data_IF_370070259081
#
_entry.id   IF_370070259081
#
_cell.length_a   1.000
_cell.length_b   1.000
_cell.length_c   1.000
_cell.angle_alpha   90.00
_cell.angle_beta   90.00
_cell.angle_gamma   90.00
#
_symmetry.space_group_name_H-M   'P 1'
#
loop_
_entity.id
_entity.type
_entity.pdbx_description
1 polymer ?
#
# COMPACT_ATOMS: atom_id res chain seq x y z
N UNK A 1 11.80 3.17 43.62
CA UNK A 1 11.96 4.63 42.87
C UNK A 1 11.62 4.42 41.14
N UNK A 2 10.60 4.52 40.79
CA UNK A 2 10.37 4.62 39.57
C UNK A 2 10.89 6.07 38.58
N UNK A 3 11.88 5.38 38.07
CA UNK A 3 12.61 5.89 36.77
C UNK A 3 11.87 5.90 35.56
N UNK A 4 10.77 7.01 35.71
CA UNK A 4 10.17 7.46 34.39
C UNK A 4 10.56 7.64 33.19
N UNK A 5 11.26 6.97 32.13
CA UNK A 5 11.94 7.50 31.05
C UNK A 5 10.89 8.23 30.24
N UNK A 6 10.58 9.15 30.37
CA UNK A 6 9.69 10.20 29.13
C UNK A 6 10.72 10.65 28.41
N UNK A 7 10.91 9.77 27.50
CA UNK A 7 11.46 9.75 26.27
C UNK A 7 10.39 10.54 25.30
N UNK A 8 10.79 11.42 24.60
CA UNK A 8 9.67 12.44 23.40
C UNK A 8 9.39 11.48 22.48
N UNK A 9 9.40 10.32 22.39
CA UNK A 9 9.38 9.19 21.43
C UNK A 9 8.05 8.36 22.16
N UNK A 10 7.84 8.49 23.63
CA UNK A 10 6.31 7.84 23.53
C UNK A 10 5.68 8.88 23.89
N UNK A 11 6.10 10.27 23.76
CA UNK A 11 4.67 10.98 23.13
C UNK A 11 4.24 11.19 22.30
N UNK A 12 5.16 11.55 21.14
CA UNK A 12 4.39 11.00 19.39
C UNK A 12 3.86 10.02 19.42
N UNK A 13 4.30 8.92 19.85
CA UNK A 13 3.35 7.96 19.62
C UNK A 13 2.21 7.76 20.03
N UNK A 14 2.10 8.44 21.40
CA UNK A 14 0.77 8.39 22.15
C UNK A 14 -0.44 9.47 21.64
N UNK A 15 0.05 9.89 20.69
CA UNK A 15 -1.11 11.15 19.93
C UNK A 15 -1.50 10.79 18.78
N UNK A 16 -0.76 10.21 17.56
CA UNK A 16 -0.81 9.68 16.43
C UNK A 16 -1.18 8.21 16.64
N UNK A 17 -2.75 7.81 16.49
CA UNK A 17 -3.27 6.66 16.22
C UNK A 17 -2.39 6.20 14.99
N UNK A 18 -2.08 4.56 15.69
CA UNK A 18 -1.58 3.80 14.51
C UNK A 18 -2.21 3.49 13.08
N UNK A 19 -1.68 2.78 12.35
CA UNK A 19 -3.05 2.16 11.14
C UNK A 19 -3.32 1.44 11.68
N UNK A 20 -5.11 1.37 10.67
CA UNK A 20 -6.34 0.33 11.72
C UNK A 20 -5.52 -1.08 10.78
N UNK A 21 -5.94 -1.95 11.93
CA UNK A 21 -5.59 -3.20 12.19
C UNK A 21 -6.58 -3.73 12.67
N UNK A 22 -6.48 -5.57 12.21
CA UNK A 22 -7.51 -6.25 12.34
C UNK A 22 -7.40 -7.56 12.23
N UNK A 23 -7.21 -8.55 13.19
CA UNK A 23 -6.39 -10.11 12.95
C UNK A 23 -7.75 -10.76 13.30
N UNK A 24 -8.32 -12.30 12.62
CA UNK A 24 -8.82 -12.90 12.88
C UNK A 24 -8.30 -14.16 12.69
N UNK A 25 -8.66 -15.18 13.54
CA UNK A 25 -8.10 -16.66 13.30
C UNK A 25 -9.08 -16.99 11.91
N UNK A 26 -8.72 -16.96 11.00
CA UNK A 26 -8.69 -17.34 9.73
C UNK A 26 -9.61 -18.44 9.57
N UNK A 27 -10.90 -18.60 9.75
CA UNK A 27 -11.27 -19.78 9.84
C UNK A 27 -11.65 -21.08 8.34
N UNK A 28 -11.34 -20.26 7.36
CA UNK A 28 -10.78 -19.80 5.68
C UNK A 28 -9.62 -21.01 5.40
N UNK A 29 -9.19 -22.00 6.21
CA UNK A 29 -7.90 -22.34 6.20
C UNK A 29 -6.75 -21.79 4.94
N UNK A 30 -7.41 -22.36 3.91
CA UNK A 30 -6.44 -21.25 2.40
C UNK A 30 -7.70 -19.98 1.91
N UNK A 31 -6.49 -19.58 1.40
CA UNK A 31 -7.21 -18.54 0.34
C UNK A 31 -8.15 -19.24 -0.52
N UNK A 32 -8.87 -18.43 -1.02
CA UNK A 32 -9.92 -18.87 -2.00
C UNK A 32 -9.29 -18.88 -3.77
N UNK A 33 -8.27 -17.98 -3.69
CA UNK A 33 -8.29 -17.47 -4.80
C UNK A 33 -7.40 -18.63 -5.90
N UNK A 34 -7.65 -18.95 -6.69
CA UNK A 34 -7.02 -19.75 -7.77
C UNK A 34 -5.33 -19.75 -7.34
N UNK A 35 -4.67 -20.66 -7.43
CA UNK A 35 -3.16 -20.64 -7.62
C UNK A 35 -2.44 -20.19 -8.88
N UNK A 36 -1.70 -19.17 -8.71
CA UNK A 36 -0.85 -18.74 -10.14
C UNK A 36 0.60 -18.96 -9.56
N UNK A 37 1.78 -19.67 -10.83
CA UNK A 37 3.05 -19.14 -10.02
C UNK A 37 3.59 -17.87 -9.30
N UNK A 38 3.12 -17.00 -10.13
CA UNK A 38 3.72 -15.93 -9.30
C UNK A 38 2.93 -15.92 -7.50
N UNK A 39 1.92 -16.56 -7.26
CA UNK A 39 1.06 -16.65 -5.91
C UNK A 39 2.56 -17.59 -5.14
N UNK A 40 3.01 -18.65 -5.75
CA UNK A 40 4.01 -19.80 -5.18
C UNK A 40 5.51 -19.18 -4.84
N UNK A 41 5.99 -18.11 -5.76
CA UNK A 41 6.88 -17.41 -5.41
C UNK A 41 6.77 -15.90 -4.20
N UNK A 42 5.45 -15.71 -4.46
CA UNK A 42 5.20 -15.01 -3.24
C UNK A 42 5.06 -15.33 -2.03
N UNK A 43 4.78 -16.16 -2.02
CA UNK A 43 4.00 -17.34 -0.72
C UNK A 43 5.28 -17.98 -0.01
N UNK A 44 6.21 -18.17 -1.29
CA UNK A 44 7.75 -19.23 -0.44
C UNK A 44 8.29 -17.95 -0.06
N UNK A 45 8.26 -16.05 -0.54
CA UNK A 45 9.21 -15.40 0.09
C UNK A 45 8.53 -14.97 1.47
N UNK A 46 6.98 -15.15 1.40
CA UNK A 46 6.11 -14.75 2.91
C UNK A 46 6.20 -15.60 3.39
N UNK A 47 6.60 -17.06 3.62
CA UNK A 47 7.04 -18.35 4.57
C UNK A 47 8.19 -18.07 4.78
N UNK A 48 9.51 -17.94 4.07
CA UNK A 48 10.49 -17.67 4.13
C UNK A 48 10.75 -16.68 5.20
N UNK A 49 10.01 -15.71 4.92
CA UNK A 49 10.19 -13.76 6.12
C UNK A 49 10.00 -14.45 6.91
N UNK A 50 8.70 -15.44 7.42
CA UNK A 50 8.07 -15.38 8.32
C UNK A 50 9.06 -16.38 9.55
N UNK A 51 9.35 -17.47 8.84
CA UNK A 51 10.23 -18.48 9.44
C UNK A 51 11.42 -17.93 9.50
N UNK A 52 12.31 -16.45 9.07
CA UNK A 52 13.49 -16.07 9.49
C UNK A 52 13.56 -15.14 10.61
N UNK A 53 12.23 -14.95 11.14
CA UNK A 53 11.72 -13.76 12.52
C UNK A 53 12.58 -12.58 12.06
N UNK A 54 12.81 -11.97 11.16
CA UNK A 54 13.24 -10.60 10.90
C UNK A 54 12.13 -10.13 10.82
N UNK A 55 12.10 -8.77 11.02
CA UNK A 55 10.81 -7.93 11.04
C UNK A 55 10.23 -8.13 9.51
N UNK A 56 9.51 -8.35 9.27
CA UNK A 56 8.78 -8.05 7.45
C UNK A 56 7.76 -6.45 7.62
N UNK A 57 8.35 -5.66 6.94
CA UNK A 57 7.87 -4.58 6.84
C UNK A 57 9.26 -3.25 6.22
N UNK A 58 8.99 -2.06 5.77
CA UNK A 58 9.91 -1.55 5.30
C UNK A 58 10.09 -0.97 6.48
N UNK A 59 11.52 -0.33 6.66
CA UNK A 59 12.22 0.06 7.54
C UNK A 59 12.41 0.90 7.62
N UNK A 60 11.32 2.06 8.98
CA UNK A 60 11.97 3.22 9.19
C UNK A 60 13.62 3.21 9.71
N UNK A 61 14.06 4.68 9.03
CA UNK A 61 15.29 4.49 9.31
C UNK A 61 15.47 5.26 10.93
N UNK A 62 14.43 6.07 11.57
CA UNK A 62 14.13 6.39 12.58
C UNK A 62 13.46 5.62 14.11
N UNK A 63 12.83 4.29 13.61
CA UNK A 63 12.69 3.09 14.53
C UNK A 63 13.44 2.25 14.62
N UNK A 64 14.03 1.52 14.05
CA UNK A 64 15.31 0.44 14.23
C UNK A 64 15.98 0.17 12.84
N UNK A 65 17.32 0.31 13.20
CA UNK A 65 18.48 -0.79 11.76
C UNK A 65 17.30 -1.74 11.11
N UNK A 66 16.80 -2.84 12.14
CA UNK A 66 16.36 -4.05 11.81
C UNK A 66 14.80 -4.52 12.32
N UNK A 67 14.26 -3.78 12.66
CA UNK A 67 12.60 -4.16 13.34
C UNK A 67 11.76 -3.64 12.53
N UNK A 68 10.52 -4.21 12.14
CA UNK A 68 9.46 -4.12 11.76
C UNK A 68 8.05 -3.57 12.87
N UNK A 69 7.40 -3.03 11.85
CA UNK A 69 6.02 -2.12 12.76
C UNK A 69 4.91 -3.51 12.80
N UNK A 70 5.11 -4.32 13.12
CA UNK A 70 4.34 -5.51 13.19
C UNK A 70 3.56 -4.97 14.71
N UNK A 71 4.07 -4.65 15.62
CA UNK A 71 3.77 -4.40 16.47
C UNK A 71 2.30 -3.11 17.27
N UNK A 72 1.98 -2.86 16.08
CA UNK A 72 0.63 -1.85 15.96
C UNK A 72 -0.62 -2.73 15.67
N UNK A 73 -0.79 -3.79 16.36
CA UNK A 73 -1.97 -4.69 16.36
C UNK A 73 -3.23 -3.99 17.27
N UNK A 74 -4.30 -3.84 17.05
CA UNK A 74 -5.16 -3.14 17.85
C UNK A 74 -6.07 -4.70 18.10
N UNK A 75 -6.42 -5.08 19.49
CA UNK A 75 -7.24 -5.90 19.78
C UNK A 75 -8.86 -6.41 18.64
N UNK A 76 -8.93 -7.59 18.91
CA UNK A 76 -9.98 -7.95 17.90
C UNK A 76 -11.44 -7.47 18.10
N UNK A 77 -11.69 -6.35 18.65
CA UNK A 77 -13.02 -5.36 18.94
C UNK A 77 -13.81 -5.43 18.37
N UNK A 78 -15.19 -4.99 18.23
CA UNK A 78 -16.46 -4.92 17.57
C UNK A 78 -16.07 -3.62 16.70
N UNK A 79 -15.56 -2.53 17.63
CA UNK A 79 -15.17 -1.38 17.03
C UNK A 79 -13.70 -1.15 16.40
N UNK A 80 -12.55 -1.74 16.52
CA UNK A 80 -11.00 -2.10 15.68
C UNK A 80 -12.01 -2.68 14.28
N UNK A 81 -13.09 -3.79 14.37
CA UNK A 81 -13.32 -3.95 13.34
C UNK A 81 -13.75 -2.83 12.43
N UNK A 82 -14.61 -1.95 12.89
CA UNK A 82 -15.75 -0.98 12.25
C UNK A 82 -14.66 -0.26 12.03
N UNK A 83 -13.58 0.30 12.62
CA UNK A 83 -12.57 1.55 12.40
C UNK A 83 -12.17 0.54 11.28
N UNK A 84 -11.42 -0.15 11.14
CA UNK A 84 -10.90 -1.30 9.85
C UNK A 84 -11.60 -1.10 8.89
N UNK A 85 -13.18 -1.34 8.40
CA UNK A 85 -14.04 -1.16 6.79
C UNK A 85 -13.92 0.20 6.95
N UNK A 86 -13.86 1.09 7.71
CA UNK A 86 -14.39 2.69 7.13
C UNK A 86 -13.09 2.96 7.09
N UNK A 87 -11.74 2.83 7.14
CA UNK A 87 -10.57 3.30 7.00
C UNK A 87 -10.40 2.36 5.65
N UNK A 88 -10.28 0.73 5.51
CA UNK A 88 -10.42 0.35 3.65
C UNK A 88 -11.07 1.11 2.80
N UNK A 89 -12.41 1.73 2.87
CA UNK A 89 -12.99 2.01 2.30
C UNK A 89 -11.97 3.54 2.14
N UNK A 90 -11.89 4.14 3.16
CA UNK A 90 -11.39 5.87 2.75
C UNK A 90 -9.94 5.78 1.69
N UNK A 91 -8.99 4.53 2.17
CA UNK A 91 -7.80 4.34 1.76
C UNK A 91 -7.84 3.98 0.24
N UNK A 92 -9.27 2.48 -0.23
CA UNK A 92 -8.78 2.12 -1.44
C UNK A 92 -9.68 2.99 -2.20
N UNK A 93 -11.17 3.36 -1.69
CA UNK A 93 -11.33 4.00 -2.86
C UNK A 93 -11.44 5.60 -2.69
N UNK A 94 -9.72 6.17 -2.83
CA UNK A 94 -9.49 7.23 -2.69
C UNK A 94 -10.24 8.77 -1.88
N UNK A 95 -10.78 8.27 -0.65
CA UNK A 95 -11.28 9.59 -0.20
C UNK A 95 -12.76 9.74 -0.53
N UNK A 96 -13.30 9.17 -1.42
CA UNK A 96 -14.91 8.46 -2.16
C UNK A 96 -15.46 7.28 -1.18
N UNK A 97 -16.85 8.27 -0.07
CA UNK A 97 -17.53 7.18 0.31
C UNK A 97 -18.46 6.59 -0.44
N UNK A 98 -18.52 5.41 -0.59
CA UNK A 98 -19.48 4.72 -1.58
C UNK A 98 -20.98 5.13 -0.98
N UNK A 99 -22.10 5.32 -1.51
CA UNK A 99 -23.75 4.99 -1.09
C UNK A 99 -23.61 3.63 -0.64
N UNK A 100 -24.84 3.47 -0.19
CA UNK A 100 -25.55 2.63 0.64
C UNK A 100 -25.70 1.21 -0.28
N UNK A 101 -26.32 1.48 -1.27
CA UNK A 101 -26.55 1.04 -2.67
C UNK A 101 -24.99 0.13 -3.40
N UNK A 102 -23.65 1.09 -3.26
CA UNK A 102 -22.52 0.78 -3.52
C UNK A 102 -21.58 -0.06 -2.83
N UNK A 103 -22.37 0.16 -1.50
CA UNK A 103 -21.08 -0.71 -0.56
C UNK A 103 -21.28 -2.22 -0.37
N UNK A 104 -20.25 -2.95 -0.29
CA UNK A 104 -19.62 -4.61 -0.92
C UNK A 104 -20.49 -5.09 0.52
N UNK A 105 -21.30 -5.29 1.04
CA UNK A 105 -21.96 -5.56 2.12
C UNK A 105 -21.64 -7.01 2.15
N UNK A 106 -21.86 -7.65 1.44
CA UNK A 106 -21.30 -9.39 1.24
C UNK A 106 -19.43 -9.30 1.57
N UNK A 107 -18.62 -8.90 1.74
CA UNK A 107 -17.16 -8.64 2.30
C UNK A 107 -17.13 -8.03 3.34
N UNK A 108 -18.25 -7.26 3.72
CA UNK A 108 -17.93 -6.95 5.29
C UNK A 108 -18.51 -7.89 6.04
N UNK A 109 -19.42 -9.00 5.47
CA UNK A 109 -19.79 -9.89 6.47
C UNK A 109 -19.17 -11.05 6.43
N UNK A 110 -18.28 -10.96 6.01
CA UNK A 110 -17.06 -12.02 5.38
C UNK A 110 -15.80 -11.52 6.28
N UNK A 111 -15.72 -10.64 6.27
CA UNK A 111 -14.89 -9.76 7.51
C UNK A 111 -15.28 -9.42 8.47
N UNK A 112 -16.07 -9.57 8.92
CA UNK A 112 -16.90 -9.72 10.62
C UNK A 112 -17.10 -11.10 10.88
N UNK A 113 -16.76 -12.08 9.71
CA UNK A 113 -17.16 -13.98 10.68
C UNK A 113 -16.34 -14.18 10.67
N UNK A 114 -14.40 -13.49 9.91
CA UNK A 114 -13.45 -13.89 10.32
C UNK A 114 -13.02 -15.48 8.96
N UNK A 115 -13.73 -15.13 7.98
CA UNK A 115 -13.75 -15.96 6.77
C UNK A 115 -12.67 -15.45 5.66
N UNK A 116 -12.39 -14.16 5.91
CA UNK A 116 -11.09 -13.29 5.11
C UNK A 116 -10.69 -12.40 6.18
N UNK A 117 -8.97 -11.98 5.28
CA UNK A 117 -7.98 -11.09 5.82
C UNK A 117 -8.79 -10.14 5.73
N UNK A 118 -7.70 -9.38 6.11
CA UNK A 118 -7.97 -7.76 5.76
C UNK A 118 -7.38 -7.34 4.64
N UNK A 119 -6.58 -7.83 4.27
CA UNK A 119 -5.73 -7.97 2.77
C UNK A 119 -6.96 -8.49 1.69
N UNK A 120 -7.42 -9.46 1.76
CA UNK A 120 -8.44 -10.40 0.92
C UNK A 120 -9.55 -9.46 1.03
N UNK A 121 -10.04 -8.84 1.89
CA UNK A 121 -11.11 -7.58 1.78
C UNK A 121 -10.48 -6.72 0.90
N UNK A 122 -9.36 -5.84 0.98
CA UNK A 122 -8.79 -4.77 0.42
C UNK A 122 -8.60 -5.08 -1.18
N UNK A 123 -8.13 -6.36 -1.13
CA UNK A 123 -8.18 -7.37 -2.62
C UNK A 123 -9.95 -6.83 -3.38
N UNK A 124 -10.83 -7.36 -2.73
CA UNK A 124 -12.44 -7.95 -2.98
C UNK A 124 -12.66 -6.41 -3.70
N UNK A 125 -12.50 -5.35 -2.19
CA UNK A 125 -13.07 -3.85 -2.60
C UNK A 125 -12.06 -3.13 -3.82
N UNK A 126 -10.75 -3.65 -4.20
CA UNK A 126 -10.34 -2.85 -5.26
C UNK A 126 -10.68 -3.57 -6.25
N UNK A 127 -11.40 -4.94 -6.75
CA UNK A 127 -12.47 -5.72 -7.71
C UNK A 127 -13.84 -5.46 -7.68
N UNK A 128 -13.91 -4.38 -6.84
CA UNK A 128 -15.58 -4.15 -6.93
C UNK A 128 -15.99 -3.42 -7.96
N UNK A 129 -17.21 -3.04 -8.43
CA UNK A 129 -17.87 -2.26 -9.87
C UNK A 129 -17.29 -0.81 -9.78
N UNK A 130 -17.96 0.11 -8.19
CA UNK A 130 -17.31 1.18 -7.77
C UNK A 130 -16.01 1.47 -7.84
N UNK A 131 -15.22 0.26 -7.76
CA UNK A 131 -13.59 1.24 -7.67
C UNK A 131 -13.09 0.70 -9.35
N UNK A 132 -13.62 0.10 -10.04
CA UNK A 132 -13.53 -0.11 -11.76
C UNK A 132 -13.98 0.83 -11.97
N UNK A 133 -15.60 1.51 -11.60
CA UNK A 133 -15.89 2.74 -12.54
C UNK A 133 -15.05 3.85 -12.21
N UNK A 134 -14.74 3.93 -10.98
CA UNK A 134 -13.50 5.64 -10.96
C UNK A 134 -12.36 5.49 -11.41
N UNK A 135 -11.51 4.21 -11.06
CA UNK A 135 -10.01 4.28 -10.96
C UNK A 135 -9.39 3.59 -12.20
N UNK A 136 -10.83 2.95 -12.93
CA UNK A 136 -10.32 2.14 -14.16
C UNK A 136 -10.78 3.10 -15.66
N UNK A 137 -12.43 2.55 -15.43
CA UNK A 137 -13.01 3.34 -16.73
C UNK A 137 -12.79 4.85 -16.69
N UNK A 138 -13.01 5.30 -15.71
CA UNK A 138 -12.99 6.87 -15.94
C UNK A 138 -11.32 7.31 -16.32
N UNK A 139 -10.46 6.64 -16.08
CA UNK A 139 -8.85 7.19 -16.49
C UNK A 139 -8.89 6.74 -16.91
N UNK A 140 -7.29 7.67 -17.70
CA UNK A 140 -6.31 7.08 -18.54
C UNK A 140 -5.78 5.81 -18.10
N UNK A 141 -5.02 4.83 -18.72
CA UNK A 141 -3.85 4.16 -18.34
C UNK A 141 -3.25 4.23 -16.93
N UNK A 142 -2.32 5.15 -17.51
CA UNK A 142 -1.56 5.85 -16.30
C UNK A 142 -1.27 6.32 -15.12
N UNK A 143 -2.68 6.92 -15.06
CA UNK A 143 -3.48 7.55 -14.05
C UNK A 143 -4.24 6.26 -13.23
N UNK A 144 -4.57 5.62 -13.82
CA UNK A 144 -5.12 4.26 -13.02
C UNK A 144 -3.82 3.29 -12.43
N UNK A 145 -3.00 3.38 -13.04
CA UNK A 145 -1.91 2.46 -12.54
C UNK A 145 -1.50 3.39 -11.18
N UNK A 146 -1.28 4.69 -10.89
CA UNK A 146 -0.71 5.79 -10.55
C UNK A 146 -1.48 5.44 -9.07
N UNK A 147 -2.46 5.74 -9.21
CA UNK A 147 -3.73 5.32 -7.92
C UNK A 147 -4.12 3.72 -7.51
N UNK A 148 -3.76 3.13 -8.27
CA UNK A 148 -3.73 1.58 -7.43
C UNK A 148 -2.43 1.63 -6.80
N UNK A 149 -0.97 2.26 -7.33
CA UNK A 149 0.16 2.08 -6.19
C UNK A 149 -0.41 3.00 -5.33
N UNK A 150 -1.03 4.41 -5.32
CA UNK A 150 -1.31 4.62 -4.15
C UNK A 150 -2.26 4.11 -3.49
N UNK A 151 -3.35 3.73 -3.57
CA UNK A 151 -4.55 3.02 -3.10
C UNK A 151 -4.07 1.37 -2.19
N UNK A 152 -3.89 0.99 -2.76
CA UNK A 152 -2.86 -0.54 -2.46
C UNK A 152 -1.63 -0.23 -1.61
N UNK A 153 -0.44 0.02 -1.86
CA UNK A 153 0.95 0.23 -1.38
C UNK A 153 0.81 1.18 -0.86
N UNK A 154 0.02 2.29 -0.47
CA UNK A 154 0.23 3.43 -0.10
C UNK A 154 2.24 4.25 -0.87
N UNK A 155 2.11 4.22 -1.66
CA UNK A 155 3.61 4.97 -2.66
C UNK A 155 2.83 5.35 -3.95
N UNK A 156 4.06 6.24 -4.35
CA UNK A 156 3.81 6.52 -6.08
C UNK A 156 4.63 5.32 -6.49
N UNK A 157 4.56 5.36 -7.68
CA UNK A 157 5.31 4.87 -8.72
C UNK A 157 6.83 5.13 -8.34
N UNK A 158 7.65 4.16 -9.00
CA UNK A 158 9.54 4.52 -8.21
C UNK A 158 9.82 5.07 -9.47
N UNK A 159 9.63 4.07 -11.20
CA UNK A 159 9.88 4.48 -12.17
C UNK A 159 9.35 4.15 -13.41
N UNK A 160 9.44 4.80 -14.28
CA UNK A 160 9.15 4.61 -15.47
C UNK A 160 8.81 3.36 -15.55
N UNK A 161 9.56 2.68 -15.91
CA UNK A 161 9.55 0.95 -16.23
C UNK A 161 8.55 0.37 -15.53
N UNK A 162 8.12 0.20 -14.26
CA UNK A 162 7.20 -0.01 -13.16
C UNK A 162 6.15 0.12 -13.68
N UNK A 163 5.38 1.65 -13.97
CA UNK A 163 4.23 1.68 -14.64
C UNK A 163 4.11 1.21 -15.86
N UNK A 164 4.79 0.98 -16.92
CA UNK A 164 4.93 -0.08 -18.08
C UNK A 164 4.46 -1.40 -18.08
N UNK A 165 5.50 -1.88 -17.11
CA UNK A 165 5.09 -3.43 -16.39
C UNK A 165 3.63 -3.97 -16.44
N UNK A 166 3.04 -2.83 -15.35
CA UNK A 166 1.55 -3.04 -14.96
C UNK A 166 0.64 -2.55 -16.06
N UNK A 167 0.85 -1.50 -16.78
CA UNK A 167 0.25 -1.30 -17.75
C UNK A 167 0.22 -2.50 -19.00
N UNK A 168 1.40 -3.41 -19.28
CA UNK A 168 1.52 -4.55 -20.07
C UNK A 168 0.68 -5.60 -19.52
N UNK A 169 0.91 -5.73 -18.26
CA UNK A 169 0.16 -6.99 -17.36
C UNK A 169 -1.62 -6.57 -17.20
N UNK A 170 -1.73 -5.59 -17.18
CA UNK A 170 -3.10 -4.91 -16.98
C UNK A 170 -3.86 -5.17 -18.74
N UNK A 171 -3.25 -5.17 -19.48
CA UNK A 171 -3.73 -5.12 -21.00
C UNK A 171 -3.59 -6.89 -21.19
N UNK A 172 -1.87 -7.32 -21.01
CA UNK A 172 -2.46 -8.91 -21.47
C UNK A 172 -3.08 -10.00 -20.62
N UNK A 173 -3.06 -9.67 -18.96
CA UNK A 173 -4.51 -10.47 -18.09
C UNK A 173 -5.62 -9.52 -17.24
N UNK A 174 -5.79 -8.45 -17.79
CA UNK A 174 -7.09 -8.10 -17.65
C UNK A 174 -6.58 -7.40 -15.92
N UNK A 175 -7.48 -6.50 -15.24
CA UNK A 175 -7.59 -5.60 -14.14
C UNK A 175 -7.80 -6.29 -13.28
N UNK A 176 -8.22 -7.23 -13.10
CA UNK A 176 -8.41 -8.58 -12.03
C UNK A 176 -6.96 -8.97 -11.15
N UNK A 177 -6.36 -9.64 -12.46
CA UNK A 177 -4.81 -9.77 -12.34
C UNK A 177 -3.91 -8.68 -11.97
N UNK A 178 -4.20 -7.29 -12.60
CA UNK A 178 -3.26 -6.52 -11.79
C UNK A 178 -3.52 -6.28 -10.48
N UNK A 179 -4.64 -6.64 -9.98
CA UNK A 179 -5.12 -5.89 -8.52
C UNK A 179 -4.32 -7.25 -7.75
N UNK A 180 -4.62 -8.49 -8.29
CA UNK A 180 -3.59 -9.60 -7.61
C UNK A 180 -2.53 -9.55 -7.52
N UNK A 181 -1.79 -9.22 -8.66
CA UNK A 181 -0.13 -8.82 -8.58
C UNK A 181 0.03 -7.94 -7.77
N UNK A 182 -0.64 -7.17 -7.29
CA UNK A 182 -0.65 -5.44 -6.15
C UNK A 182 -0.24 -6.10 -5.05
N UNK A 183 -1.22 -6.76 -4.51
CA UNK A 183 -1.60 -7.40 -3.16
C UNK A 183 -1.20 -8.58 -2.67
N UNK A 184 -0.97 -9.08 -3.70
CA UNK A 184 0.11 -10.79 -3.28
C UNK A 184 1.65 -10.47 -3.33
N UNK A 185 2.06 -9.20 -3.51
CA UNK A 185 3.41 -8.74 -4.19
C UNK A 185 4.07 -8.95 -2.48
N UNK A 186 5.61 -9.05 -2.48
CA UNK A 186 6.53 -9.71 -1.70
C UNK A 186 6.40 -7.81 -0.53
N UNK A 187 6.05 -6.96 -1.63
CA UNK A 187 6.18 -5.19 -1.23
C UNK A 187 4.60 -5.44 -0.28
N UNK A 188 4.15 -5.85 -0.53
CA UNK A 188 2.84 -5.61 0.19
C UNK A 188 2.49 -6.44 1.26
N UNK A 189 3.19 -7.81 1.14
CA UNK A 189 3.35 -8.69 2.24
C UNK A 189 4.30 -8.26 3.56
N UNK A 190 5.33 -7.46 2.72
CA UNK A 190 6.40 -7.04 3.76
C UNK A 190 5.74 -5.83 4.84
N UNK A 191 5.49 -5.06 3.83
CA UNK A 191 4.37 -4.02 4.56
C UNK A 191 3.60 -3.85 5.24
N UNK A 192 2.39 -4.50 4.79
CA UNK A 192 1.18 -4.59 6.10
C UNK A 192 0.59 -5.72 6.17
N UNK A 193 1.55 -6.82 5.72
CA UNK A 193 0.84 -8.57 6.03
C UNK A 193 -0.50 -8.75 5.33
N UNK A 194 -1.61 -9.42 6.61
CA UNK A 194 -2.80 -9.51 6.16
C UNK A 194 -3.67 -8.88 6.63
N UNK A 195 -2.93 -8.03 7.77
CA UNK A 195 -4.10 -7.38 8.45
C UNK A 195 -4.12 -6.11 8.90
N UNK A 196 -3.47 -5.49 8.79
CA UNK A 196 -2.95 -4.01 8.45
C UNK A 196 -3.56 -3.22 7.12
N UNK A 197 -4.58 -2.61 7.35
CA UNK A 197 -5.21 -1.91 6.19
C UNK A 197 -4.10 -0.69 5.42
N UNK A 198 -3.94 -0.91 4.19
CA UNK A 198 -2.61 0.13 3.56
C UNK A 198 -2.53 1.44 4.02
N UNK A 199 -1.64 2.01 3.97
CA UNK A 199 -1.65 3.46 4.59
C UNK A 199 -0.33 4.13 3.86
N UNK A 200 -0.50 5.58 3.41
CA UNK A 200 0.59 5.88 3.19
C UNK A 200 2.05 6.40 4.06
N UNK A 201 3.10 5.81 2.57
CA UNK A 201 4.09 5.46 3.40
C UNK A 201 5.25 6.30 2.75
N UNK A 202 5.08 7.70 2.34
CA UNK A 202 5.88 8.15 1.77
C UNK A 202 6.68 9.51 2.56
N UNK A 203 6.01 9.70 3.60
CA UNK A 203 5.91 10.59 4.75
C UNK A 203 7.47 10.51 5.17
N UNK A 204 7.92 9.30 5.48
CA UNK A 204 9.52 9.04 6.42
C UNK A 204 10.10 8.17 5.17
N UNK A 205 11.34 8.31 5.55
CA UNK A 205 12.61 7.54 4.75
C UNK A 205 12.48 6.16 4.96
N UNK A 206 11.93 5.05 4.12
CA UNK A 206 12.24 3.92 4.08
C UNK A 206 13.15 3.30 3.18
N UNK A 207 14.00 2.10 3.54
CA UNK A 207 14.74 1.82 2.41
C UNK A 207 14.59 0.87 1.35
N UNK A 208 15.26 1.75 0.60
CA UNK A 208 14.82 1.13 -1.25
C UNK A 208 14.10 2.21 -1.37
N UNK A 209 13.65 3.44 -0.79
CA UNK A 209 12.61 4.53 -1.63
C UNK A 209 13.80 5.42 -2.07
N UNK A 210 13.52 6.11 -3.41
CA UNK A 210 13.64 7.26 -3.75
C UNK A 210 13.23 8.48 -2.93
N UNK A 211 14.12 9.56 -3.09
CA UNK A 211 14.12 10.78 -2.28
C UNK A 211 12.65 11.48 -3.06
N UNK A 212 12.50 11.34 -4.29
CA UNK A 212 11.34 11.90 -5.24
C UNK A 212 9.88 10.86 -5.06
N UNK A 213 9.84 10.17 -4.21
CA UNK A 213 9.05 9.44 -4.20
C UNK A 213 7.90 10.06 -3.07
N UNK A 214 8.58 11.03 -2.31
CA UNK A 214 7.88 12.04 -1.37
C UNK A 214 7.01 12.87 -2.02
N UNK A 215 7.59 13.89 -3.23
CA UNK A 215 7.30 14.44 -3.93
C UNK A 215 6.32 14.42 -4.53
N UNK A 216 6.09 13.01 -5.65
CA UNK A 216 5.48 12.30 -6.14
C UNK A 216 4.00 12.00 -5.54
N UNK A 217 4.15 11.49 -4.19
CA UNK A 217 2.99 10.94 -3.48
C UNK A 217 2.19 12.43 -3.52
N UNK A 218 2.95 12.96 -3.39
CA UNK A 218 2.09 14.88 -3.04
C UNK A 218 1.19 15.40 -4.01
N UNK A 219 2.26 15.43 -5.00
CA UNK A 219 1.48 15.27 -6.12
C UNK A 219 0.03 14.18 -6.79
N UNK A 220 0.39 13.05 -6.10
CA UNK A 220 -0.66 11.99 -5.94
C UNK A 220 -2.01 12.76 -4.92
N UNK A 221 -1.25 13.28 -4.06
CA UNK A 221 -2.52 13.71 -3.04
C UNK A 221 -2.66 12.75 -1.76
N UNK A 222 -1.42 12.09 -1.64
CA UNK A 222 -0.86 10.87 -0.24
C UNK A 222 -1.78 11.71 0.86
N UNK A 223 -1.07 13.26 0.94
CA UNK A 223 -1.32 13.87 2.35
C UNK A 223 -2.54 14.81 2.37
N UNK A 224 -3.32 14.36 1.06
CA UNK A 224 -5.25 15.23 1.14
C UNK A 224 -5.56 14.56 2.57
N UNK A 225 -6.13 15.13 3.01
CA UNK A 225 -7.16 14.86 4.56
C UNK A 225 -8.84 14.77 3.99
N UNK A 226 -9.07 15.71 3.37
CA UNK A 226 -10.53 15.93 2.90
C UNK A 226 -10.61 16.19 1.09
N UNK A 227 -9.70 15.46 0.42
CA UNK A 227 -9.81 15.82 -1.04
C UNK A 227 -9.93 14.50 -1.65
N UNK A 228 -11.02 14.08 -2.67
CA UNK A 228 -10.92 13.00 -3.37
C UNK A 228 -10.21 12.80 -4.37
N UNK A 229 -10.31 11.63 -4.99
CA UNK A 229 -9.06 11.50 -5.82
C UNK A 229 -9.45 11.75 -7.60
N UNK A 230 -10.80 11.42 -7.50
CA UNK A 230 -11.99 12.11 -8.56
C UNK A 230 -11.78 13.68 -9.08
N UNK A 231 -11.64 14.79 -7.87
CA UNK A 231 -11.48 15.53 -7.85
C UNK A 231 -10.36 15.95 -8.37
N UNK A 232 -9.26 15.37 -8.07
CA UNK A 232 -7.67 15.97 -8.52
C UNK A 232 -7.59 15.69 -9.99
N UNK A 233 -9.10 15.65 -10.82
CA UNK A 233 -9.09 15.23 -11.99
C UNK A 233 -7.92 13.76 -12.93
N UNK A 234 -8.39 13.55 -13.94
CA UNK A 234 -7.99 12.23 -14.77
C UNK A 234 -6.80 12.13 -15.54
N UNK A 235 -5.80 13.03 -15.38
CA UNK A 235 -4.26 13.10 -16.15
C UNK A 235 -3.86 12.71 -15.23
N UNK A 236 -2.65 11.62 -15.48
CA UNK A 236 -1.39 11.52 -14.65
C UNK A 236 -0.78 12.57 -13.78
N UNK A 237 -0.38 12.12 -13.17
CA UNK A 237 0.56 13.35 -12.22
C UNK A 237 2.04 13.01 -11.99
N UNK A 238 2.22 11.73 -12.30
CA UNK A 238 3.81 11.47 -12.58
C UNK A 238 4.76 11.41 -13.57
N UNK A 239 3.85 10.97 -14.69
CA UNK A 239 4.66 10.60 -15.93
C UNK A 239 5.98 12.05 -16.44
N UNK A 240 5.45 12.87 -16.49
CA UNK A 240 6.83 14.24 -16.40
C UNK A 240 7.95 13.56 -15.57
N UNK A 241 7.44 13.65 -14.47
CA UNK A 241 8.88 13.67 -13.14
C UNK A 241 9.14 12.23 -13.50
N UNK A 242 8.82 11.39 -13.80
CA UNK A 242 9.45 9.96 -13.99
C UNK A 242 10.17 9.67 -15.45
N UNK A 243 9.97 10.64 -16.69
CA UNK A 243 9.86 10.86 -17.60
C UNK A 243 11.55 11.19 -17.63
N UNK A 244 12.01 12.48 -16.91
CA UNK A 244 12.70 13.37 -17.08
C UNK A 244 13.82 12.24 -15.52
N UNK A 245 13.43 11.41 -14.92
CA UNK A 245 14.35 11.03 -13.70
C UNK A 245 14.82 10.30 -15.15
N UNK A 246 13.92 9.17 -15.72
CA UNK A 246 14.55 8.18 -16.59
C UNK A 246 15.46 9.01 -17.76
N UNK A 247 14.95 9.86 -18.06
CA UNK A 247 16.32 10.93 -19.10
C UNK A 247 17.48 11.28 -17.78
N UNK A 248 17.52 11.37 -17.21
CA UNK A 248 18.38 11.82 -16.44
C UNK A 248 19.22 10.95 -15.74
N UNK A 249 19.04 9.71 -15.22
CA UNK A 249 19.42 8.71 -15.33
C UNK A 249 20.62 8.01 -16.21
N UNK A 250 19.96 8.36 -17.74
CA UNK A 250 20.81 7.62 -18.89
C UNK A 250 21.65 8.52 -18.95
N UNK A 251 22.20 10.15 -18.44
CA UNK A 251 23.02 10.80 -19.27
C UNK A 251 24.70 10.69 -18.05
N UNK A 252 25.41 10.26 -19.26
CA UNK A 252 27.19 10.25 -18.59
C UNK A 252 27.38 11.42 -17.55
N UNK A 253 27.50 10.96 -16.03
CA UNK A 253 28.08 12.20 -15.31
C UNK A 253 29.67 12.16 -15.77
N UNK A 254 30.10 13.27 -15.43
CA UNK A 254 30.97 13.98 -15.98
C UNK A 254 31.48 13.29 -14.00
N UNK A 255 32.82 12.58 -14.29
CA UNK A 255 33.53 12.22 -12.85
C UNK A 255 35.14 13.32 -13.13
N UNK A 256 34.62 14.44 -12.40
CA UNK A 256 36.16 15.25 -12.21
C UNK A 256 37.11 14.46 -10.81
N UNK A 257 38.22 14.78 -11.25
CA UNK A 257 38.81 14.79 -9.71
C UNK A 257 40.00 15.60 -9.60
N UNK A 258 40.18 16.23 -8.42
CA UNK A 258 40.58 16.92 -7.93
C UNK A 258 42.12 16.03 -7.20
N UNK A 259 43.57 16.13 -7.32
CA UNK A 259 44.60 16.05 -6.36
C UNK A 259 44.13 16.86 -5.31
N UNK A 260 44.11 15.93 -3.78
CA UNK A 260 44.59 16.68 -2.80
C UNK A 260 46.05 16.58 -2.26
N UNK A 261 46.71 17.96 -3.01
CA UNK A 261 47.88 18.13 -2.67
C UNK A 261 48.32 18.68 -1.14
#
# INVERSE_FOLDING_TARGET
MLGAETSLKSLTSATRTGPASFSTNNKAGKSTVPYTPSDARAEYKRKHCAASGIGIGPRLHSECPFGVVADRYSPGDSEALKRVIKAAYRQVLGNMPPTESQQETSLEARLVNGEINVRDFVNGLAKSTFYKDNVFHSVGAQRGIELNFKHLLGRAPLSQAEVQNHIKLQAEHGFDALIDSLTDSAEYTEVFGSDIVPYERTQDSYAGMFTRSYNLMRDLGGMKVAISDNAQGRQSKTVNALANALRESTKPQPFSYVSVT
#
